data_IF_377557966284
#
_entry.id   IF_377557966284
#
_cell.length_a   1.000
_cell.length_b   1.000
_cell.length_c   1.000
_cell.angle_alpha   90.00
_cell.angle_beta   90.00
_cell.angle_gamma   90.00
#
_symmetry.space_group_name_H-M   'P 1'
#
loop_
_entity.id
_entity.type
_entity.pdbx_description
1 polymer ?
#
# COMPACT_ATOMS: atom_id res chain seq x y z
N UNK A 1 -16.11 10.72 -25.64
CA UNK A 1 -14.31 11.15 -26.00
C UNK A 1 -14.07 10.15 -24.40
N UNK A 2 -13.78 9.08 -24.01
CA UNK A 2 -13.92 8.08 -22.28
C UNK A 2 -12.30 8.35 -22.32
N UNK A 3 -11.73 9.05 -21.98
CA UNK A 3 -10.57 9.68 -21.63
C UNK A 3 -9.84 8.86 -20.36
N UNK A 4 -9.89 7.43 -20.00
CA UNK A 4 -9.82 6.80 -19.01
C UNK A 4 -9.10 5.61 -19.17
N UNK A 5 -8.78 4.89 -19.96
CA UNK A 5 -7.93 3.81 -20.69
C UNK A 5 -6.45 3.24 -20.90
N UNK A 6 -5.74 4.62 -20.62
CA UNK A 6 -4.14 4.67 -20.92
C UNK A 6 -3.20 4.81 -19.95
N UNK A 7 -3.51 5.14 -18.18
CA UNK A 7 -2.28 4.77 -17.15
C UNK A 7 -2.50 3.08 -17.31
N UNK A 8 -1.77 2.37 -17.05
CA UNK A 8 -1.10 0.86 -16.92
C UNK A 8 -1.67 1.14 -15.56
N UNK A 9 -2.09 0.06 -15.50
CA UNK A 9 -2.20 -0.40 -13.26
C UNK A 9 -0.86 -0.32 -13.22
N UNK A 10 -0.14 0.15 -11.96
CA UNK A 10 1.22 -0.02 -11.92
C UNK A 10 1.42 -1.01 -11.36
N UNK A 11 2.56 -1.60 -11.71
CA UNK A 11 2.95 -3.51 -11.86
C UNK A 11 2.10 -3.88 -10.27
N UNK A 12 2.27 -4.67 -9.87
CA UNK A 12 1.99 -5.66 -8.83
C UNK A 12 3.11 -5.40 -7.99
N UNK A 13 4.26 -5.66 -8.67
CA UNK A 13 5.60 -5.67 -8.10
C UNK A 13 5.70 -4.45 -7.50
N UNK A 14 5.41 -3.33 -8.42
CA UNK A 14 5.83 -1.57 -7.96
C UNK A 14 4.99 -1.26 -6.92
N UNK A 15 3.77 -2.18 -6.37
CA UNK A 15 3.07 -2.08 -5.13
C UNK A 15 3.83 -2.78 -4.21
N UNK A 16 4.58 -3.76 -4.38
CA UNK A 16 5.02 -4.56 -3.14
C UNK A 16 5.85 -4.19 -2.59
N UNK A 17 7.18 -3.18 -3.09
CA UNK A 17 7.61 -2.12 -2.16
C UNK A 17 6.75 -1.16 -1.89
N UNK A 18 6.62 -1.13 -0.39
CA UNK A 18 6.23 0.22 0.33
C UNK A 18 7.26 1.23 0.11
N UNK A 19 6.42 2.17 -0.20
CA UNK A 19 7.61 3.38 -0.13
C UNK A 19 8.23 3.01 1.07
N UNK A 20 9.66 3.64 1.56
CA UNK A 20 10.18 3.77 3.03
C UNK A 20 9.20 4.47 3.86
N UNK A 21 8.65 3.79 4.52
CA UNK A 21 7.69 3.96 6.01
C UNK A 21 8.00 5.31 6.34
N UNK A 22 9.15 5.52 6.74
CA UNK A 22 9.85 7.15 7.35
C UNK A 22 9.31 7.87 6.16
N UNK A 23 9.75 7.70 4.81
CA UNK A 23 9.44 8.90 3.96
C UNK A 23 7.68 9.04 3.83
N UNK A 24 7.01 8.34 3.88
CA UNK A 24 5.98 8.48 3.80
C UNK A 24 4.94 9.15 4.80
N UNK A 25 5.97 9.20 5.67
CA UNK A 25 5.38 9.45 7.46
C UNK A 25 6.27 10.84 7.86
N UNK A 26 7.06 10.86 6.95
CA UNK A 26 8.45 11.77 7.55
C UNK A 26 7.77 13.06 7.37
N UNK A 27 7.50 14.07 8.92
CA UNK A 27 6.80 15.43 8.63
C UNK A 27 4.99 15.15 8.67
N UNK A 28 5.00 13.90 8.70
CA UNK A 28 3.39 13.50 9.49
C UNK A 28 3.33 13.39 10.79
N UNK A 29 3.06 14.69 11.72
CA UNK A 29 3.23 14.48 13.10
C UNK A 29 2.43 13.64 13.85
N UNK A 30 1.05 13.38 12.84
CA UNK A 30 0.43 11.99 13.56
C UNK A 30 0.05 10.38 12.37
N UNK A 31 0.63 9.49 12.80
CA UNK A 31 0.85 8.08 12.86
C UNK A 31 -0.93 8.20 13.82
N UNK A 32 -1.88 8.74 12.64
CA UNK A 32 -3.32 8.45 13.20
C UNK A 32 -3.68 6.89 13.37
N UNK A 33 -4.51 6.59 13.96
CA UNK A 33 -5.33 5.14 14.19
C UNK A 33 -6.02 5.15 12.38
N UNK A 34 -6.54 5.90 11.69
CA UNK A 34 -7.41 6.19 10.69
C UNK A 34 -6.27 5.96 9.41
N UNK A 35 -4.54 6.23 9.56
CA UNK A 35 -3.89 6.43 8.30
C UNK A 35 -3.51 4.99 7.83
N UNK A 36 -3.82 4.75 6.49
CA UNK A 36 -3.61 2.93 6.02
C UNK A 36 -1.75 3.61 5.40
N UNK A 37 -1.22 2.67 5.80
CA UNK A 37 0.56 2.97 4.90
C UNK A 37 0.18 2.51 4.00
N UNK A 38 -0.73 1.92 3.30
CA UNK A 38 -0.72 0.92 2.27
C UNK A 38 -1.76 1.61 1.21
N UNK A 39 -2.29 2.62 1.78
CA UNK A 39 -3.36 3.47 0.70
C UNK A 39 -2.93 3.37 -1.04
N UNK A 40 -1.61 3.13 -1.54
CA UNK A 40 -0.70 3.00 -2.77
C UNK A 40 -1.28 1.81 -3.35
N UNK A 41 -1.41 0.62 -2.23
CA UNK A 41 -1.43 -0.65 -2.93
C UNK A 41 -3.33 -1.12 -2.96
N UNK A 42 -3.98 -0.37 -1.67
CA UNK A 42 -5.34 -0.37 -1.30
C UNK A 42 -6.05 -0.07 -2.87
N UNK A 43 -5.53 1.29 -3.14
CA UNK A 43 -5.86 1.84 -4.60
C UNK A 43 -5.96 0.56 -5.90
N UNK A 44 -4.59 0.30 -5.84
CA UNK A 44 -4.06 -0.53 -6.83
C UNK A 44 -4.89 -1.48 -7.06
N UNK A 45 -5.00 -2.48 -6.10
CA UNK A 45 -6.47 -3.70 -5.69
C UNK A 45 -7.87 -3.16 -5.89
N UNK A 46 -8.24 -2.06 -6.04
CA UNK A 46 -9.49 -1.67 -6.23
C UNK A 46 -9.57 -1.20 -7.51
N UNK A 47 -8.68 -0.98 -8.40
CA UNK A 47 -8.24 -0.20 -9.89
C UNK A 47 -7.99 -1.33 -10.73
N UNK A 48 -7.52 -2.58 -10.15
CA UNK A 48 -7.90 -3.71 -11.09
C UNK A 48 -9.07 -4.44 -10.88
N UNK A 49 -9.75 -4.51 -9.61
CA UNK A 49 -11.29 -4.66 -9.55
C UNK A 49 -12.07 -4.12 -10.32
N UNK A 50 -11.93 -3.16 -10.56
CA UNK A 50 -12.81 -2.13 -11.59
C UNK A 50 -12.12 -2.93 -12.86
N UNK A 51 -11.61 -3.02 -13.18
CA UNK A 51 -11.25 -3.62 -14.79
C UNK A 51 -11.32 -4.87 -15.25
N UNK A 52 -11.19 -5.62 -14.03
CA UNK A 52 -11.72 -6.90 -14.39
C UNK A 52 -12.94 -7.47 -13.91
N UNK A 53 -13.81 -6.28 -13.93
CA UNK A 53 -15.53 -6.75 -13.19
C UNK A 53 -15.63 -7.29 -11.96
N UNK A 54 -14.99 -7.10 -11.29
CA UNK A 54 -14.83 -7.39 -9.77
C UNK A 54 -14.28 -8.98 -9.92
N UNK A 55 -13.88 -9.31 -10.29
CA UNK A 55 -12.96 -11.00 -10.50
C UNK A 55 -11.48 -10.87 -9.43
N UNK A 56 -11.85 -11.36 -8.50
CA UNK A 56 -10.86 -11.28 -7.18
C UNK A 56 -9.84 -12.39 -8.01
N UNK A 57 -9.55 -13.53 -8.71
CA UNK A 57 -8.92 -14.42 -8.59
C UNK A 57 -8.25 -13.55 -10.09
N UNK A 58 -8.41 -12.89 -10.93
CA UNK A 58 -7.60 -11.96 -11.55
C UNK A 58 -6.46 -10.98 -11.05
N UNK A 59 -6.94 -10.81 -9.16
CA UNK A 59 -6.23 -9.84 -8.94
C UNK A 59 -5.40 -10.16 -7.47
N UNK A 60 -5.71 -11.24 -7.42
CA UNK A 60 -4.86 -11.89 -6.49
C UNK A 60 -3.45 -11.61 -5.83
N UNK A 61 -2.51 -10.92 -6.79
CA UNK A 61 -1.33 -10.60 -6.73
C UNK A 61 -1.53 -8.92 -6.29
N UNK A 62 -2.37 -8.28 -6.49
CA UNK A 62 -2.69 -6.88 -6.06
C UNK A 62 -3.25 -6.86 -4.41
N UNK A 63 -4.04 -8.40 -4.21
CA UNK A 63 -3.97 -8.11 -2.63
C UNK A 63 -3.38 -8.86 -1.70
N UNK A 64 -1.84 -9.49 -2.58
CA UNK A 64 -0.86 -9.52 -2.08
C UNK A 64 -0.14 -8.72 -1.45
N UNK A 65 0.47 -8.05 -2.68
CA UNK A 65 1.01 -7.00 -2.31
C UNK A 65 0.18 -6.00 -1.22
N UNK A 66 -0.65 -5.66 -1.17
CA UNK A 66 -1.49 -5.60 -0.06
C UNK A 66 -1.24 -5.44 1.71
N UNK A 67 -1.13 -6.74 1.63
CA UNK A 67 -1.03 -8.05 2.79
C UNK A 67 0.22 -7.87 2.80
N UNK A 68 1.67 -7.94 1.98
CA UNK A 68 3.05 -7.89 2.18
C UNK A 68 3.25 -6.49 2.80
N UNK A 69 2.50 -5.12 2.30
CA UNK A 69 2.86 -3.79 2.87
C UNK A 69 2.38 -3.76 4.46
N UNK A 70 1.84 -4.47 4.49
CA UNK A 70 0.87 -4.31 6.02
C UNK A 70 2.01 -5.70 6.87
N UNK A 71 2.05 -6.29 6.64
CA UNK A 71 2.91 -7.19 7.23
C UNK A 71 4.47 -6.30 7.73
N UNK A 72 4.70 -5.77 6.43
CA UNK A 72 5.80 -4.94 6.69
C UNK A 72 6.11 -3.82 7.49
N UNK A 73 4.94 -2.76 7.26
CA UNK A 73 4.84 -1.73 8.30
C UNK A 73 4.66 -2.32 9.75
N UNK A 74 4.02 -3.72 9.99
CA UNK A 74 4.02 -3.69 11.41
C UNK A 74 4.82 -4.25 12.01
N UNK A 75 5.87 -5.11 11.22
CA UNK A 75 7.12 -5.58 11.51
C UNK A 75 8.72 -4.40 11.69
N UNK A 76 8.37 -3.43 11.19
CA UNK A 76 9.14 -2.12 11.03
C UNK A 76 8.67 -1.17 12.48
N UNK A 77 7.43 -1.34 12.65
CA UNK A 77 6.63 -0.64 13.96
C UNK A 77 7.39 -1.42 15.04
N UNK A 78 7.11 -2.63 14.97
CA UNK A 78 7.55 -3.46 15.91
C UNK A 78 9.55 -3.28 16.12
N UNK A 79 9.96 -3.16 15.22
CA UNK A 79 11.33 -3.08 15.66
C UNK A 79 11.75 -1.76 16.07
N UNK A 80 11.11 -0.65 15.52
CA UNK A 80 11.42 0.98 15.77
C UNK A 80 10.83 0.38 17.10
N UNK A 81 9.66 0.11 17.81
CA UNK A 81 9.21 -0.42 19.44
C UNK A 81 10.57 -1.02 20.22
N UNK A 82 12.01 -1.67 19.28
CA UNK A 82 12.10 -2.48 20.31
C UNK A 82 13.73 -1.50 19.87
N UNK A 83 13.80 -1.08 18.85
CA UNK A 83 15.02 0.07 18.94
C UNK A 83 15.23 1.37 19.61
N UNK A 84 13.52 1.50 20.43
CA UNK A 84 13.46 2.58 21.31
C UNK A 84 13.48 3.82 20.06
N UNK A 85 13.01 3.80 18.72
CA UNK A 85 12.64 4.84 17.80
C UNK A 85 11.51 5.41 18.53
N UNK A 86 11.24 7.02 18.59
CA UNK A 86 9.82 7.65 18.43
C UNK A 86 9.14 7.46 17.33
N UNK A 87 7.69 6.94 17.50
CA UNK A 87 6.82 6.75 16.03
C UNK A 87 6.06 7.74 15.90
N UNK A 88 6.48 9.03 16.46
CA UNK A 88 6.28 10.36 16.29
C UNK A 88 7.00 11.52 15.35
#
# INVERSE_FOLDING_TARGET
MSKQKSEPIPAPEDNIKPLNYREQFAGREVTSKFVDPCAAASKASMDCMTRNDYDRDACLEYFQAYRDCKSTWIKQRKEDRRAGRPTS
#
